data_IF_046889561164
#
_entry.id   IF_046889561164
#
_cell.length_a   1.000
_cell.length_b   1.000
_cell.length_c   1.000
_cell.angle_alpha   90.00
_cell.angle_beta   90.00
_cell.angle_gamma   90.00
#
_symmetry.space_group_name_H-M   'P 1'
#
loop_
_entity.id
_entity.type
_entity.pdbx_description
1 polymer ?
#
# COMPACT_ATOMS: atom_id res chain seq x y z
N UNK A 1 -12.74 6.37 -8.35
CA UNK A 1 -11.94 5.58 -7.92
C UNK A 1 -12.50 3.96 -7.74
N UNK A 2 -11.84 2.63 -7.35
CA UNK A 2 -12.51 1.67 -6.47
C UNK A 2 -11.23 0.79 -6.13
N UNK A 3 -11.51 0.70 -4.59
CA UNK A 3 -10.51 -0.36 -3.86
C UNK A 3 -11.34 -1.32 -3.50
N UNK A 4 -10.50 -2.77 -3.42
CA UNK A 4 -10.79 -3.64 -2.85
C UNK A 4 -9.42 -3.88 -1.83
N UNK A 5 -9.72 -4.73 -0.71
CA UNK A 5 -8.29 -4.95 0.13
C UNK A 5 -8.55 -6.53 -0.25
N UNK A 6 -7.51 -6.67 -0.54
CA UNK A 6 -7.19 -8.52 -0.70
C UNK A 6 -6.35 -9.49 0.28
N UNK A 7 -6.78 -8.75 1.90
CA UNK A 7 -5.71 -8.84 3.23
C UNK A 7 -4.45 -8.05 3.68
N UNK A 8 -4.63 -7.91 4.76
CA UNK A 8 -3.69 -7.05 5.44
C UNK A 8 -3.40 -5.65 4.56
N UNK A 9 -2.19 -5.48 3.94
CA UNK A 9 -1.43 -4.40 2.70
C UNK A 9 -2.08 -4.39 1.49
N UNK A 10 -2.61 -5.50 1.28
CA UNK A 10 -2.59 -5.78 0.03
C UNK A 10 -4.20 -5.39 -0.63
N UNK A 11 -4.03 -4.42 -1.77
CA UNK A 11 -4.53 -3.20 -2.02
C UNK A 11 -5.00 -3.72 -3.79
N UNK A 12 -6.29 -3.66 -4.39
CA UNK A 12 -6.55 -4.19 -6.07
C UNK A 12 -7.32 -2.08 -5.66
N UNK A 13 -6.44 -1.68 -6.94
CA UNK A 13 -6.74 0.05 -7.27
C UNK A 13 -7.09 -0.34 -8.59
N UNK A 14 -8.46 0.50 -9.18
CA UNK A 14 -8.83 0.21 -10.43
C UNK A 14 -9.46 1.78 -10.39
N UNK A 15 -8.87 2.59 -11.50
CA UNK A 15 -9.23 4.09 -11.93
C UNK A 15 -9.13 4.10 -13.19
N UNK A 16 -9.97 4.85 -14.11
CA UNK A 16 -10.22 4.78 -15.39
C UNK A 16 -9.81 3.62 -15.65
N UNK A 17 -9.18 3.08 -17.19
CA UNK A 17 -8.63 1.92 -17.59
C UNK A 17 -7.61 1.15 -16.73
N UNK A 18 -7.21 1.69 -15.11
CA UNK A 18 -6.03 0.75 -14.83
C UNK A 18 -6.40 0.13 -13.68
N UNK A 19 -5.61 -0.97 -13.56
CA UNK A 19 -6.34 -2.05 -12.60
C UNK A 19 -4.65 -2.77 -11.80
N UNK A 20 -4.37 -1.65 -10.58
CA UNK A 20 -3.29 -1.96 -9.93
C UNK A 20 -2.84 -2.66 -8.86
N UNK A 21 -2.68 -3.65 -8.50
CA UNK A 21 -2.03 -4.55 -7.47
C UNK A 21 -1.21 -3.73 -6.45
N UNK A 22 -1.30 -3.70 -5.18
CA UNK A 22 -0.53 -2.91 -4.41
C UNK A 22 0.12 -4.09 -3.11
N UNK A 23 1.10 -4.17 -3.02
CA UNK A 23 2.09 -5.09 -1.62
C UNK A 23 1.14 -6.50 -1.79
N UNK A 24 1.33 -7.29 -2.74
CA UNK A 24 0.80 -8.84 -2.78
C UNK A 24 2.00 -9.77 -2.19
N UNK A 25 1.96 -9.00 -0.86
CA UNK A 25 2.79 -9.95 0.69
C UNK A 25 1.93 -11.36 1.00
N UNK A 26 2.01 -11.90 1.62
CA UNK A 26 2.06 -13.59 2.32
C UNK A 26 1.01 -13.18 2.96
N UNK A 27 -0.09 -12.23 3.04
CA UNK A 27 -1.39 -12.64 3.99
C UNK A 27 -1.74 -11.95 3.01
N UNK A 28 -2.28 -11.94 1.83
CA UNK A 28 -2.93 -11.67 0.52
C UNK A 28 -3.73 -12.93 0.85
N UNK A 29 -4.76 -12.28 -0.10
CA UNK A 29 -5.92 -13.79 -0.72
C UNK A 29 -6.09 -13.71 -2.27
N UNK A 30 -6.78 -14.58 -2.48
CA UNK A 30 -7.58 -14.62 -4.22
C UNK A 30 -6.39 -13.86 -5.08
N UNK A 31 -5.45 -14.15 -5.05
CA UNK A 31 -4.10 -13.62 -6.11
C UNK A 31 -4.34 -14.21 -7.36
N UNK A 32 -4.19 -15.35 -6.74
CA UNK A 32 -4.54 -16.42 -8.23
C UNK A 32 -5.80 -16.18 -9.09
N UNK A 33 -6.73 -15.51 -8.98
CA UNK A 33 -8.24 -15.04 -9.95
C UNK A 33 -7.33 -13.48 -9.87
N UNK A 34 -6.33 -12.67 -10.06
CA UNK A 34 -6.29 -11.32 -10.68
C UNK A 34 -6.03 -11.80 -12.11
N UNK A 35 -6.46 -11.18 -12.70
CA UNK A 35 -6.29 -10.78 -14.52
C UNK A 35 -6.59 -9.70 -14.79
N UNK A 36 -5.75 -9.01 -16.02
CA UNK A 36 -5.71 -7.91 -16.51
C UNK A 36 -5.14 -6.77 -15.54
N UNK A 37 -4.48 -7.10 -15.00
CA UNK A 37 -3.43 -6.07 -14.33
C UNK A 37 -2.88 -5.12 -14.77
N UNK A 38 -2.97 -4.16 -14.71
CA UNK A 38 -1.76 -3.07 -15.54
C UNK A 38 -0.30 -2.64 -15.00
N UNK A 39 -0.49 -3.00 -13.43
CA UNK A 39 0.68 -2.88 -12.99
C UNK A 39 1.05 -3.39 -11.58
N UNK A 40 2.00 -3.70 -11.00
CA UNK A 40 1.77 -4.17 -9.67
C UNK A 40 2.85 -3.07 -8.95
N UNK A 41 2.44 -2.30 -8.02
CA UNK A 41 2.97 -1.48 -6.93
C UNK A 41 3.93 -2.02 -5.89
N UNK A 42 4.71 -1.91 -5.40
CA UNK A 42 5.79 -2.74 -4.38
C UNK A 42 6.57 -1.94 -3.14
N UNK A 43 5.68 -1.24 -1.96
CA UNK A 43 6.73 -0.44 -1.17
C UNK A 43 8.06 -0.64 -0.65
N UNK A 44 8.01 -2.33 -0.73
CA UNK A 44 9.63 -2.31 0.64
C UNK A 44 8.94 -3.70 0.18
N UNK A 45 10.50 -4.62 0.47
CA UNK A 45 11.03 -5.74 0.64
C UNK A 45 10.74 -6.79 1.37
N UNK A 46 9.55 -6.50 2.64
CA UNK A 46 9.19 -7.42 3.71
C UNK A 46 8.29 -8.03 3.54
N UNK A 47 7.89 -9.24 4.30
CA UNK A 47 7.48 -10.58 3.33
C UNK A 47 5.67 -10.40 3.40
N UNK A 48 5.38 -9.52 4.22
CA UNK A 48 3.60 -9.03 4.44
C UNK A 48 3.45 -8.21 3.33
N UNK A 49 4.21 -7.50 2.57
CA UNK A 49 4.18 -6.57 1.69
C UNK A 49 4.55 -7.31 0.20
N UNK A 50 5.52 -7.92 0.13
CA UNK A 50 5.87 -8.77 -1.01
C UNK A 50 6.12 -10.15 -1.05
N UNK A 51 5.71 -11.23 -1.21
CA UNK A 51 5.47 -12.72 -1.18
C UNK A 51 5.94 -13.29 -2.96
N UNK A 52 7.19 -13.15 -2.86
CA UNK A 52 8.05 -13.20 -4.28
C UNK A 52 7.39 -14.77 -4.46
N UNK A 53 6.96 -15.66 -4.04
CA UNK A 53 6.70 -16.69 -4.46
C UNK A 53 5.21 -16.96 -4.64
N UNK A 54 4.66 -15.76 -4.12
CA UNK A 54 3.21 -15.92 -4.55
C UNK A 54 2.57 -14.85 -5.33
N UNK A 55 3.94 -13.95 -5.41
CA UNK A 55 3.59 -13.36 -7.18
C UNK A 55 3.68 -13.77 -7.75
N UNK A 56 4.61 -14.94 -8.18
CA UNK A 56 4.70 -15.54 -9.47
C UNK A 56 3.08 -16.37 -10.00
N UNK A 57 2.06 -16.63 -9.06
CA UNK A 57 1.22 -16.80 -10.17
C UNK A 57 0.43 -15.90 -10.42
N UNK A 58 0.41 -14.31 -9.85
CA UNK A 58 0.13 -13.42 -10.55
C UNK A 58 1.00 -12.76 -11.83
N UNK A 59 2.00 -13.52 -11.97
CA UNK A 59 2.57 -12.97 -13.00
C UNK A 59 2.44 -14.13 -14.36
N UNK A 60 2.27 -15.10 -14.02
CA UNK A 60 1.57 -15.98 -14.51
C UNK A 60 0.40 -15.64 -15.84
N UNK A 61 -0.19 -15.35 -14.86
CA UNK A 61 -1.83 -15.16 -15.31
C UNK A 61 -1.96 -13.20 -15.46
N UNK A 62 -0.90 -12.66 -15.48
CA UNK A 62 -0.65 -11.32 -16.25
C UNK A 62 0.68 -11.04 -17.00
N UNK A 63 1.02 -11.77 -17.93
CA UNK A 63 2.47 -11.77 -18.96
C UNK A 63 2.57 -10.31 -19.08
N UNK A 64 3.68 -10.18 -19.14
CA UNK A 64 4.82 -8.55 -18.98
C UNK A 64 4.23 -7.60 -18.46
N UNK A 65 3.94 -7.62 -17.33
CA UNK A 65 3.22 -6.77 -16.46
C UNK A 65 4.15 -5.73 -15.90
N UNK A 66 4.19 -4.66 -15.66
CA UNK A 66 4.94 -3.78 -15.12
C UNK A 66 5.08 -3.82 -13.35
N UNK A 67 6.44 -4.46 -12.88
CA UNK A 67 6.65 -4.02 -11.43
C UNK A 67 7.40 -2.90 -11.02
N UNK A 68 7.09 -2.47 -10.18
CA UNK A 68 7.27 -1.28 -9.73
C UNK A 68 7.38 -1.35 -8.25
N UNK A 69 8.72 -0.81 -7.65
CA UNK A 69 9.57 -0.97 -6.55
C UNK A 69 10.63 -0.33 -6.14
N UNK A 70 10.97 -0.14 -4.74
CA UNK A 70 12.13 -0.21 -3.98
C UNK A 70 13.81 -0.46 -4.92
N UNK A 71 14.63 -0.36 -4.47
CA UNK A 71 15.59 -0.92 -4.89
C UNK A 71 16.32 -2.26 -4.15
N UNK A 72 15.10 -2.71 -2.94
CA UNK A 72 15.91 -3.50 -2.06
C UNK A 72 14.70 -4.88 -2.49
N UNK A 73 13.21 -4.56 -2.74
CA UNK A 73 12.98 -5.28 -3.62
C UNK A 73 12.76 -5.94 -4.65
N UNK A 74 13.83 -4.69 -5.64
CA UNK A 74 14.24 -5.60 -6.90
C UNK A 74 15.16 -6.46 -6.87
N UNK A 75 15.91 -6.03 -6.48
CA UNK A 75 17.40 -6.87 -5.82
C UNK A 75 17.01 -8.41 -5.80
N UNK A 76 15.64 -8.63 -4.59
CA UNK A 76 15.10 -9.55 -3.98
C UNK A 76 14.39 -10.59 -5.65
N UNK A 77 14.00 -9.99 -6.32
CA UNK A 77 12.55 -9.85 -7.43
C UNK A 77 13.88 -10.65 -8.00
N UNK A 78 14.76 -10.00 -8.72
CA UNK A 78 15.92 -10.15 -9.51
C UNK A 78 16.24 -11.71 -8.95
N UNK A 79 16.90 -11.81 -8.29
CA UNK A 79 17.38 -12.93 -7.49
C UNK A 79 16.26 -14.38 -7.79
N UNK A 80 15.44 -13.90 -8.08
CA UNK A 80 14.20 -14.92 -8.48
C UNK A 80 14.26 -14.76 -10.24
N UNK A 81 14.99 -14.18 -10.77
CA UNK A 81 14.44 -14.37 -12.04
C UNK A 81 13.39 -13.32 -12.60
N UNK A 82 12.58 -11.95 -11.86
CA UNK A 82 12.00 -11.24 -12.34
C UNK A 82 12.59 -10.10 -12.35
N UNK A 83 12.16 -9.13 -13.49
CA UNK A 83 12.87 -7.88 -13.60
C UNK A 83 11.79 -7.12 -13.29
N UNK A 84 11.62 -5.72 -12.15
CA UNK A 84 10.73 -4.82 -11.60
C UNK A 84 11.73 -3.40 -12.20
N UNK A 85 11.24 -2.71 -12.47
CA UNK A 85 11.74 -1.05 -12.28
C UNK A 85 11.97 -0.33 -11.03
N UNK A 86 13.19 0.21 -10.91
CA UNK A 86 13.62 0.46 -9.61
C UNK A 86 12.58 1.49 -9.64
N UNK A 87 12.58 2.68 -8.29
CA UNK A 87 11.90 3.95 -8.38
C UNK A 87 12.45 4.68 -7.17
N UNK A 88 12.41 5.86 -6.71
CA UNK A 88 12.85 6.92 -5.80
C UNK A 88 11.48 8.03 -5.49
N UNK A 89 11.39 8.38 -4.34
CA UNK A 89 11.00 9.88 -4.04
C UNK A 89 11.33 11.00 -5.24
N UNK A 90 9.97 11.19 -5.88
CA UNK A 90 9.88 12.27 -6.90
C UNK A 90 9.72 11.66 -8.37
N UNK A 91 10.07 10.73 -8.52
CA UNK A 91 10.10 10.07 -9.86
C UNK A 91 8.11 9.81 -9.74
N UNK A 92 7.48 10.29 -11.41
CA UNK A 92 6.08 10.49 -11.87
C UNK A 92 6.80 9.37 -12.97
N UNK A 93 5.34 8.31 -12.73
CA UNK A 93 5.19 7.31 -13.84
C UNK A 93 3.86 7.42 -14.28
N UNK A 94 3.63 6.98 -15.27
CA UNK A 94 1.86 6.99 -16.02
C UNK A 94 1.97 5.05 -16.46
N UNK A 95 1.01 4.68 -15.26
CA UNK A 95 0.30 3.12 -15.60
C UNK A 95 -1.15 3.33 -15.91
N UNK A 96 -1.65 3.94 -17.05
CA UNK A 96 -2.63 4.65 -17.45
C UNK A 96 -3.41 5.49 -16.13
N UNK A 97 -2.93 5.90 -15.24
CA UNK A 97 -3.26 6.39 -14.21
C UNK A 97 -1.72 7.21 -14.14
N UNK A 98 -1.64 9.03 -13.26
CA UNK A 98 -0.36 9.45 -12.76
C UNK A 98 -0.12 8.36 -11.21
N UNK A 99 1.18 8.43 -11.16
CA UNK A 99 1.87 7.48 -10.41
C UNK A 99 2.63 8.38 -9.40
N UNK A 100 2.36 9.37 -8.52
CA UNK A 100 3.90 9.86 -7.84
C UNK A 100 4.17 8.98 -6.96
N UNK A 101 6.15 9.17 -6.65
CA UNK A 101 6.24 8.25 -5.67
C UNK A 101 6.92 9.14 -4.39
N UNK A 102 6.97 8.45 -3.01
CA UNK A 102 7.19 9.56 -2.04
C UNK A 102 7.73 8.46 -1.34
N UNK A 103 8.66 9.21 -0.09
CA UNK A 103 9.12 8.39 1.26
C UNK A 103 10.71 7.87 0.49
N UNK A 104 11.50 7.24 1.13
CA UNK A 104 12.69 6.91 0.91
C UNK A 104 13.11 5.40 1.99
N UNK A 105 12.54 5.71 3.10
CA UNK A 105 12.68 4.12 4.21
C UNK A 105 12.06 4.10 4.95
N UNK A 106 12.00 2.99 5.42
CA UNK A 106 10.48 1.76 6.71
C UNK A 106 10.80 2.78 8.02
N UNK A 107 9.96 2.68 8.53
CA UNK A 107 9.80 3.44 10.26
C UNK A 107 10.58 2.73 10.65
N UNK A 108 11.07 2.94 11.85
CA UNK A 108 12.01 2.42 12.66
C UNK A 108 11.46 1.61 13.50
N UNK A 109 11.74 -0.13 13.27
CA UNK A 109 11.32 -0.71 14.45
C UNK A 109 11.86 -0.83 14.93
N UNK A 110 13.46 -0.87 15.41
CA UNK A 110 14.54 -0.83 16.47
C UNK A 110 15.32 -0.36 16.32
N UNK A 111 16.50 0.50 16.89
CA UNK A 111 17.49 1.01 16.57
C UNK A 111 18.70 0.00 16.55
N UNK A 112 18.57 -1.06 16.82
CA UNK A 112 19.41 -1.79 16.75
C UNK A 112 19.05 -2.70 15.51
N UNK A 113 18.16 -2.72 14.68
CA UNK A 113 17.75 -3.64 13.16
C UNK A 113 18.29 -2.30 11.96
N UNK A 114 19.01 -2.99 11.05
CA UNK A 114 19.03 -2.51 9.88
C UNK A 114 17.55 -2.20 9.56
N UNK A 115 17.47 -0.76 9.03
CA UNK A 115 16.48 -0.08 8.22
C UNK A 115 16.53 -0.60 6.63
N UNK A 116 15.46 -1.06 6.04
CA UNK A 116 15.06 -1.22 4.58
C UNK A 116 14.16 0.36 4.07
N UNK A 117 15.04 0.39 2.26
CA UNK A 117 14.43 0.98 1.84
C UNK A 117 12.42 0.79 1.67
N UNK A 118 11.92 2.01 1.70
CA UNK A 118 10.45 2.28 1.53
C UNK A 118 10.00 3.31 0.99
N UNK A 119 9.23 3.23 -0.01
CA UNK A 119 8.17 3.90 -1.15
C UNK A 119 6.94 4.17 -1.20
N UNK A 120 6.27 4.67 -1.21
CA UNK A 120 5.03 5.09 -1.10
C UNK A 120 4.50 5.74 -2.33
N UNK A 121 2.99 5.15 -2.91
CA UNK A 121 2.45 5.77 -4.40
C UNK A 121 1.37 6.69 -4.06
N UNK A 122 1.33 7.45 -4.52
CA UNK A 122 0.38 8.49 -4.97
C UNK A 122 -0.17 8.35 -6.50
N UNK A 123 -1.58 7.50 -6.31
CA UNK A 123 -2.27 7.22 -7.07
C UNK A 123 -3.28 7.98 -7.85
N UNK A 124 -3.42 8.59 -9.10
CA UNK A 124 -4.34 9.43 -9.97
C UNK A 124 -4.43 10.64 -9.01
N UNK A 125 -3.15 11.53 -8.04
CA UNK A 125 -3.29 12.47 -7.29
C UNK A 125 -4.53 12.23 -6.45
N UNK A 126 -5.05 11.01 -6.16
CA UNK A 126 -5.95 10.82 -5.13
C UNK A 126 -6.10 9.84 -3.94
N UNK A 127 -5.33 8.97 -4.19
CA UNK A 127 -5.12 7.65 -3.21
C UNK A 127 -3.76 7.77 -2.93
N UNK A 128 -3.67 8.33 -1.45
CA UNK A 128 -1.88 7.78 -0.98
C UNK A 128 -1.56 6.23 -0.36
N UNK A 129 -0.78 5.19 -0.55
CA UNK A 129 -0.90 4.14 0.08
C UNK A 129 1.07 4.21 0.62
N UNK A 130 1.66 4.99 1.63
CA UNK A 130 2.69 5.07 1.91
C UNK A 130 3.64 3.52 2.09
N UNK A 131 3.25 2.49 2.30
CA UNK A 131 3.70 1.23 2.83
C UNK A 131 3.97 1.87 4.64
N UNK A 132 4.89 1.01 4.85
CA UNK A 132 5.47 0.97 6.63
C UNK A 132 6.12 1.96 6.67
N UNK A 133 5.85 3.10 6.44
CA UNK A 133 5.77 4.97 6.90
C UNK A 133 4.87 5.89 7.50
N UNK A 134 5.14 6.69 7.92
CA UNK A 134 4.33 8.04 7.80
C UNK A 134 4.84 9.36 7.12
N UNK A 135 4.83 8.75 5.74
CA UNK A 135 5.42 9.42 4.50
C UNK A 135 4.38 10.62 4.58
N UNK A 136 4.49 12.31 4.22
CA UNK A 136 3.47 12.93 4.23
C UNK A 136 3.59 14.04 2.73
N UNK A 137 3.07 13.42 1.57
CA UNK A 137 3.28 14.13 0.31
C UNK A 137 2.72 15.64 0.39
N UNK A 138 3.62 15.95 -0.34
CA UNK A 138 3.17 18.01 -0.61
C UNK A 138 2.07 18.41 -1.51
N UNK A 139 1.31 16.96 -2.01
CA UNK A 139 0.05 17.09 -2.89
C UNK A 139 -1.20 16.96 -2.15
N UNK A 140 -2.57 17.42 -1.86
CA UNK A 140 -3.63 17.17 -1.35
C UNK A 140 -4.03 15.23 -1.73
N UNK A 141 -4.23 14.93 -0.51
CA UNK A 141 -4.58 13.21 -0.60
C UNK A 141 -6.08 13.51 -0.39
N UNK A 142 -6.58 12.60 -1.25
CA UNK A 142 -8.54 12.16 -0.96
C UNK A 142 -8.37 11.03 -0.14
N UNK A 143 -7.67 10.04 -0.58
CA UNK A 143 -8.10 8.76 0.01
C UNK A 143 -6.73 8.45 0.52
N UNK A 144 -6.53 8.13 1.69
CA UNK A 144 -5.41 7.87 2.84
C UNK A 144 -5.39 6.02 3.12
N UNK A 145 -4.66 5.14 2.28
CA UNK A 145 -4.78 3.95 3.49
C UNK A 145 -3.74 4.24 5.00
N UNK A 146 -4.32 4.08 5.95
CA UNK A 146 -3.73 4.00 7.21
C UNK A 146 -3.33 2.91 7.44
N UNK A 147 -1.89 2.52 7.97
CA UNK A 147 -1.22 1.57 8.89
C UNK A 147 -2.19 1.58 9.71
N UNK A 148 -2.50 -0.04 10.73
CA UNK A 148 -3.43 0.16 12.04
C UNK A 148 -2.83 -0.91 13.32
N UNK A 149 -1.91 -1.41 12.90
CA UNK A 149 -1.59 -2.33 13.36
C UNK A 149 -0.06 -3.02 13.28
N UNK A 150 1.57 -2.20 13.69
CA UNK A 150 2.43 -3.08 13.29
C UNK A 150 3.98 -2.87 15.00
N UNK A 151 5.03 -3.54 14.11
CA UNK A 151 5.86 -3.49 15.80
C UNK A 151 6.38 -1.85 15.67
N UNK A 152 6.42 -1.36 14.46
CA UNK A 152 7.25 -0.25 14.41
C UNK A 152 6.46 1.05 14.87
N UNK A 153 5.09 1.20 15.10
CA UNK A 153 4.22 1.89 15.55
C UNK A 153 2.98 2.40 16.93
N UNK A 154 3.01 3.20 17.26
CA UNK A 154 1.56 3.44 18.05
C UNK A 154 0.67 3.72 17.83
N UNK A 155 -0.85 3.84 17.99
CA UNK A 155 -1.74 4.31 17.65
C UNK A 155 -1.86 5.95 17.48
N UNK A 156 -1.22 6.37 18.16
CA UNK A 156 -0.86 7.90 18.62
C UNK A 156 -0.28 8.45 16.74
N UNK A 157 0.35 7.74 16.63
CA UNK A 157 1.26 8.27 15.45
C UNK A 157 0.61 8.05 14.54
N UNK A 158 0.09 6.77 14.02
CA UNK A 158 -1.58 6.95 12.60
C UNK A 158 -1.96 8.04 12.98
N UNK A 159 -2.54 8.50 14.26
CA UNK A 159 -3.65 9.44 14.50
C UNK A 159 -2.95 10.60 14.52
N UNK A 160 -1.94 10.65 14.67
CA UNK A 160 -1.28 12.15 13.87
C UNK A 160 -0.87 12.40 12.50
N UNK A 161 -0.38 11.50 11.76
CA UNK A 161 -0.11 11.32 10.84
C UNK A 161 -1.30 11.47 9.51
N UNK A 162 -2.49 11.07 10.47
CA UNK A 162 -4.25 10.81 9.39
C UNK A 162 -4.39 12.46 9.81
N UNK A 163 -4.16 13.17 10.49
CA UNK A 163 -4.49 14.92 11.38
C UNK A 163 -3.21 15.54 10.27
N UNK A 164 -2.21 15.39 9.89
CA UNK A 164 -1.69 16.07 9.12
C UNK A 164 -1.75 15.96 7.88
N UNK A 165 -2.25 14.69 7.32
CA UNK A 165 -2.87 14.38 5.96
C UNK A 165 -3.73 14.58 5.92
N UNK A 166 -4.74 14.75 6.63
CA UNK A 166 -6.16 15.36 6.27
C UNK A 166 -6.72 14.87 5.39
N UNK A 167 -7.29 13.51 4.97
CA UNK A 167 -7.80 13.11 3.84
C UNK A 167 -9.66 13.25 3.47
N UNK A 168 -10.04 12.87 2.80
CA UNK A 168 -11.67 13.13 2.71
C UNK A 168 -11.83 11.31 3.55
N UNK A 169 -11.24 10.70 2.76
CA UNK A 169 -11.42 9.09 3.50
C UNK A 169 -10.11 8.56 3.61
N UNK A 170 -10.55 7.73 5.17
CA UNK A 170 -9.21 6.89 5.58
C UNK A 170 -9.42 4.93 5.89
N UNK A 171 -8.36 4.77 4.88
CA UNK A 171 -8.69 3.23 4.64
C UNK A 171 -7.90 2.59 5.29
N UNK A 172 -7.91 1.70 6.86
CA UNK A 172 -7.58 1.13 7.93
C UNK A 172 -6.59 -0.28 6.49
N UNK A 173 -5.42 -0.24 6.99
CA UNK A 173 -4.56 -1.34 6.37
C UNK A 173 -3.65 -1.85 7.52
N UNK A 174 -2.92 -3.16 7.12
CA UNK A 174 -1.67 -3.11 7.96
C UNK A 174 -2.87 -4.11 9.27
N UNK A 175 -3.38 -4.51 9.37
CA UNK A 175 -4.69 -5.48 10.04
C UNK A 175 -4.39 -6.96 10.34
N UNK A 176 -3.93 -8.00 9.51
CA UNK A 176 -4.14 -8.93 9.64
C UNK A 176 -3.44 -9.56 11.34
N UNK A 177 -4.51 -10.50 11.73
CA UNK A 177 -4.10 -11.23 12.97
C UNK A 177 -4.28 -10.26 14.04
N UNK A 178 -5.26 -8.99 13.80
CA UNK A 178 -5.52 -7.99 15.32
C UNK A 178 -6.70 -8.16 15.00
N UNK A 179 -6.92 -9.27 16.58
CA UNK A 179 -8.44 -8.90 17.05
C UNK A 179 -9.17 -7.99 17.43
N UNK A 180 -8.28 -6.48 17.58
CA UNK A 180 -9.04 -5.27 18.04
C UNK A 180 -9.32 -5.00 16.82
N UNK A 181 -8.84 -5.04 15.67
CA UNK A 181 -9.06 -4.28 14.25
C UNK A 181 -10.32 -3.49 14.17
N UNK A 182 -11.40 -3.92 14.89
CA UNK A 182 -13.11 -3.05 15.11
C UNK A 182 -12.92 -1.68 15.86
N UNK A 183 -12.31 -2.47 16.91
CA UNK A 183 -12.08 -1.30 17.81
C UNK A 183 -10.93 -0.19 17.55
N UNK A 184 -9.97 -0.81 16.80
CA UNK A 184 -9.04 0.13 16.50
C UNK A 184 -9.99 1.42 14.96
N UNK A 185 -10.02 0.37 14.05
CA UNK A 185 -10.96 1.68 13.42
C UNK A 185 -12.14 2.31 13.66
N UNK A 186 -12.61 2.40 15.32
CA UNK A 186 -13.91 3.11 15.41
C UNK A 186 -13.00 4.32 16.17
N UNK A 187 -11.50 3.82 16.86
CA UNK A 187 -11.26 4.68 17.66
C UNK A 187 -10.29 5.90 16.16
N UNK A 188 -10.04 5.10 15.35
CA UNK A 188 -9.21 5.93 14.45
C UNK A 188 -10.72 6.87 13.91
N UNK A 189 -11.63 6.04 13.55
CA UNK A 189 -12.80 7.09 13.15
C UNK A 189 -13.42 8.50 14.62
N UNK A 190 -12.60 8.33 15.56
CA UNK A 190 -13.20 9.32 16.76
C UNK A 190 -12.40 10.18 17.29
N UNK A 191 -11.19 9.99 16.23
CA UNK A 191 -9.68 10.57 16.75
C UNK A 191 -9.40 11.40 15.20
N UNK A 192 -10.22 10.99 14.10
CA UNK A 192 -9.41 11.69 12.58
C UNK A 192 -10.72 13.01 12.53
N UNK A 193 -9.82 13.95 12.07
CA UNK A 193 -9.99 14.98 11.51
C UNK A 193 -11.69 15.04 11.09
N UNK A 194 -12.08 16.50 11.32
CA UNK A 194 -13.49 16.60 10.96
C UNK A 194 -13.85 16.72 9.22
N UNK A 195 -14.61 16.36 9.14
CA UNK A 195 -14.59 15.79 7.86
C UNK A 195 -14.36 14.63 7.03
N UNK A 196 -12.89 13.85 7.77
CA UNK A 196 -12.44 12.49 7.17
C UNK A 196 -13.69 11.26 7.92
N UNK A 197 -13.83 10.35 6.73
CA UNK A 197 -14.56 9.01 6.77
C UNK A 197 -13.38 8.16 6.68
N UNK A 198 -13.64 7.10 7.97
CA UNK A 198 -12.83 5.97 8.23
C UNK A 198 -13.65 4.78 7.63
N UNK A 199 -13.23 4.45 6.67
CA UNK A 199 -13.99 2.90 5.48
C UNK A 199 -13.46 1.94 5.61
N UNK A 200 -13.34 0.62 6.63
CA UNK A 200 -12.75 -0.43 6.55
C UNK A 200 -13.41 -1.24 5.24
N UNK A 201 -12.25 -1.68 4.33
CA UNK A 201 -12.38 -2.46 2.87
C UNK A 201 -12.51 -3.63 3.41
N UNK A 202 -13.53 -4.79 2.77
CA UNK A 202 -13.79 -5.82 2.86
C UNK A 202 -12.71 -6.87 1.12
N UNK A 203 -12.74 -8.04 1.47
CA UNK A 203 -12.53 -8.75 0.36
C UNK A 203 -12.85 -8.94 -0.86
N UNK A 204 -14.29 -9.10 -0.42
CA UNK A 204 -15.22 -9.45 -1.23
C UNK A 204 -15.84 -8.58 -1.73
N UNK A 205 -16.34 -7.43 -1.49
CA UNK A 205 -17.07 -6.00 -1.91
C UNK A 205 -15.91 -4.56 -2.31
N UNK A 206 -16.24 -4.51 -3.45
CA UNK A 206 -15.22 -3.09 -3.77
C UNK A 206 -15.61 -1.67 -3.01
N UNK A 207 -15.20 -1.21 -2.40
CA UNK A 207 -15.72 0.10 -2.48
C UNK A 207 -15.15 1.14 -3.50
N UNK A 208 -16.22 2.40 -3.61
CA UNK A 208 -16.42 2.89 -4.43
C UNK A 208 -16.02 4.61 -3.71
N UNK A 209 -14.90 5.68 -4.31
CA UNK A 209 -14.87 6.80 -3.89
C UNK A 209 -14.78 7.98 -5.16
#
# INVERSE_FOLDING_TARGET
MRLRKLGHSCLLVEEADSRLLVDPGCFSVGLERLRKLTGILITHIHEDHLDIDRLQVVLENNPGIRIICDEASAGALSERGVTAEVVHAGDDLDLGVSVSVYGREHAVIHPDLPNVPNVGYLLADRFFFAGDAFTVPDKPVEILAVPVGAAWMKMSDAVDWLRIVCPRVAVPVHDYGNVFAEWIYHLLGQLSPIGTTVTALSGEIPAYF
#
